data_IF_884361465269
#
_entry.id   IF_884361465269
#
_cell.length_a   1.000
_cell.length_b   1.000
_cell.length_c   1.000
_cell.angle_alpha   90.00
_cell.angle_beta   90.00
_cell.angle_gamma   90.00
#
_symmetry.space_group_name_H-M   'P 1'
#
loop_
_entity.id
_entity.type
_entity.pdbx_description
1 polymer ?
#
# COMPACT_ATOMS: atom_id res chain seq x y z
N UNK A 1 12.81 27.43 8.27
CA UNK A 1 11.96 26.86 7.26
C UNK A 1 12.55 25.98 6.75
N UNK A 2 13.23 24.66 6.51
CA UNK A 2 14.30 23.85 6.21
C UNK A 2 13.35 23.02 5.22
N UNK A 3 13.51 22.98 3.75
CA UNK A 3 12.94 22.20 2.85
C UNK A 3 13.60 20.76 3.33
N UNK A 4 12.51 19.97 3.19
CA UNK A 4 13.23 18.46 3.06
C UNK A 4 13.74 18.25 2.18
N UNK A 5 14.81 17.45 1.81
CA UNK A 5 15.49 17.27 0.55
C UNK A 5 15.08 15.88 0.36
N UNK A 6 15.10 15.69 -1.03
CA UNK A 6 13.98 14.35 -1.67
C UNK A 6 14.70 12.93 -1.13
N UNK A 7 15.15 13.12 -0.54
CA UNK A 7 15.57 11.58 0.22
C UNK A 7 15.17 11.40 1.31
N UNK A 8 14.53 12.07 1.70
CA UNK A 8 13.77 11.50 3.49
C UNK A 8 12.03 11.25 2.84
N UNK A 9 11.54 10.99 1.69
CA UNK A 9 10.22 10.76 1.54
C UNK A 9 9.84 9.49 1.72
N UNK A 10 9.91 8.14 0.85
CA UNK A 10 9.69 6.87 1.17
C UNK A 10 10.82 6.02 2.37
N UNK A 11 11.39 6.21 3.21
CA UNK A 11 12.01 4.68 3.74
C UNK A 11 10.43 4.81 4.87
N UNK A 12 9.81 3.97 4.43
CA UNK A 12 9.35 2.34 4.54
C UNK A 12 8.97 3.16 6.47
N UNK A 13 7.55 2.78 6.19
CA UNK A 13 6.44 2.70 7.23
C UNK A 13 7.28 1.22 7.55
N UNK A 14 7.64 0.62 8.87
CA UNK A 14 7.71 -0.29 9.11
C UNK A 14 9.85 -0.88 9.16
N UNK A 15 10.44 -0.14 9.52
CA UNK A 15 12.27 -0.13 9.67
C UNK A 15 12.52 0.00 11.21
N UNK A 16 12.43 -1.07 11.79
CA UNK A 16 13.15 -0.66 12.91
C UNK A 16 14.75 -1.00 13.12
N UNK A 17 15.69 0.43 12.55
CA UNK A 17 17.05 0.74 12.97
C UNK A 17 18.06 -1.04 13.02
N UNK A 18 19.47 -0.34 13.12
CA UNK A 18 19.76 0.98 13.24
C UNK A 18 21.88 0.81 12.07
N UNK A 19 22.41 1.67 11.56
CA UNK A 19 23.48 1.81 11.86
C UNK A 19 24.23 1.64 10.23
N UNK A 20 24.28 2.20 9.11
CA UNK A 20 26.01 3.17 8.97
C UNK A 20 26.90 1.68 8.24
N UNK A 21 27.05 2.42 7.02
CA UNK A 21 28.82 2.24 6.26
C UNK A 21 28.23 2.12 4.99
N UNK A 22 28.58 2.96 4.19
CA UNK A 22 29.16 3.19 2.23
C UNK A 22 30.21 1.55 2.23
N UNK A 23 29.95 1.06 1.12
CA UNK A 23 30.44 0.99 -0.44
C UNK A 23 29.39 1.00 -1.59
N UNK A 24 29.92 1.85 -2.18
CA UNK A 24 30.42 1.77 -3.72
C UNK A 24 30.39 0.37 -4.92
N UNK A 25 29.82 0.72 -5.33
CA UNK A 25 29.41 -0.51 -6.71
C UNK A 25 29.52 -2.17 -6.60
N UNK A 26 28.40 -2.82 -7.54
CA UNK A 26 28.89 -3.82 -8.37
C UNK A 26 28.97 -4.02 -9.78
N UNK A 27 29.17 -4.17 -11.07
CA UNK A 27 29.11 -4.24 -11.60
C UNK A 27 28.57 -5.77 -12.35
N UNK A 28 27.30 -5.45 -12.90
CA UNK A 28 27.36 -5.97 -14.51
C UNK A 28 27.15 -7.30 -14.81
N UNK A 29 26.09 -8.28 -15.16
CA UNK A 29 25.69 -8.22 -16.29
C UNK A 29 24.95 -9.82 -16.67
N UNK A 30 24.06 -10.00 -17.59
CA UNK A 30 23.16 -10.62 -17.48
C UNK A 30 23.30 -11.08 -19.15
N UNK A 31 23.07 -12.11 -19.97
CA UNK A 31 23.05 -12.66 -21.24
C UNK A 31 21.63 -13.12 -21.63
N UNK A 32 21.34 -12.38 -22.75
CA UNK A 32 19.99 -12.70 -23.47
C UNK A 32 18.74 -13.36 -23.39
N UNK A 33 17.40 -13.21 -23.27
CA UNK A 33 16.50 -14.50 -23.50
C UNK A 33 15.99 -14.05 -25.24
N UNK A 34 15.76 -15.03 -25.74
CA UNK A 34 15.32 -15.15 -27.29
C UNK A 34 13.76 -15.16 -26.95
N UNK A 35 12.70 -14.40 -28.14
CA UNK A 35 11.51 -14.42 -27.60
C UNK A 35 10.77 -15.18 -29.08
N UNK A 36 9.80 -16.07 -28.76
CA UNK A 36 9.19 -16.19 -29.98
C UNK A 36 7.47 -16.35 -29.54
N UNK A 37 6.71 -15.78 -30.68
CA UNK A 37 5.58 -15.08 -30.35
C UNK A 37 4.60 -16.08 -30.51
N UNK A 38 3.30 -16.21 -29.88
CA UNK A 38 2.52 -17.17 -30.44
C UNK A 38 1.40 -16.99 -31.40
N UNK A 39 1.19 -18.40 -31.87
CA UNK A 39 0.36 -18.38 -33.29
C UNK A 39 -0.81 -19.26 -32.75
N UNK A 40 -1.99 -18.17 -31.94
CA UNK A 40 -3.29 -18.65 -32.79
C UNK A 40 -4.54 -17.05 -32.51
N UNK A 41 -5.38 -17.17 -33.16
CA UNK A 41 -6.40 -16.58 -33.46
C UNK A 41 -7.47 -16.40 -32.58
N UNK A 42 -7.94 -15.24 -31.86
CA UNK A 42 -9.01 -15.29 -31.05
C UNK A 42 -10.01 -15.89 -31.23
N UNK A 43 -10.95 -16.15 -30.18
CA UNK A 43 -12.33 -16.68 -30.60
C UNK A 43 -13.44 -15.72 -30.46
N UNK A 44 -14.47 -16.14 -31.18
CA UNK A 44 -15.68 -15.55 -32.02
C UNK A 44 -16.79 -15.33 -30.87
N UNK A 45 -17.64 -13.99 -30.66
CA UNK A 45 -18.19 -13.71 -29.35
C UNK A 45 -19.55 -14.60 -29.59
N UNK A 46 -20.75 -14.59 -28.43
CA UNK A 46 -21.34 -15.39 -28.16
C UNK A 46 -23.19 -14.75 -29.00
N UNK A 47 -24.12 -15.09 -29.38
CA UNK A 47 -25.12 -14.79 -29.94
C UNK A 47 -26.00 -14.13 -28.97
N UNK A 48 -26.35 -12.62 -29.41
CA UNK A 48 -27.25 -12.23 -28.65
C UNK A 48 -28.74 -12.52 -28.24
N UNK A 49 -29.71 -12.43 -27.96
CA UNK A 49 -31.21 -12.84 -27.59
C UNK A 49 -32.20 -11.44 -27.99
N UNK A 50 -32.80 -11.02 -28.82
CA UNK A 50 -33.53 -10.11 -28.76
C UNK A 50 -34.72 -9.56 -27.56
N UNK A 51 -34.52 -8.37 -27.55
CA UNK A 51 -35.66 -8.10 -25.58
C UNK A 51 -37.14 -8.30 -26.04
N UNK A 52 -37.92 -8.44 -25.03
CA UNK A 52 -39.36 -8.84 -25.12
C UNK A 52 -39.94 -7.41 -25.16
N UNK A 53 -41.33 -7.56 -25.26
CA UNK A 53 -41.76 -6.37 -25.73
C UNK A 53 -42.11 -5.39 -24.33
N UNK A 54 -42.69 -4.04 -24.48
CA UNK A 54 -43.03 -2.98 -23.59
C UNK A 54 -44.05 -3.17 -22.51
N UNK A 55 -43.95 -3.41 -21.38
CA UNK A 55 -44.56 -3.45 -20.23
C UNK A 55 -45.61 -1.91 -20.51
N UNK A 56 -47.26 -1.67 -20.34
CA UNK A 56 -48.01 -0.65 -20.45
C UNK A 56 -47.73 0.18 -18.76
N UNK A 57 -47.26 1.66 -19.17
CA UNK A 57 -46.85 2.55 -17.82
C UNK A 57 -48.02 3.12 -17.79
N UNK A 58 -48.63 2.72 -16.25
CA UNK A 58 -49.52 4.11 -15.99
C UNK A 58 -49.03 5.15 -16.00
N UNK A 59 -50.33 6.26 -16.16
CA UNK A 59 -49.76 7.60 -16.57
C UNK A 59 -49.26 8.08 -15.00
N UNK A 60 -48.66 10.04 -14.81
CA UNK A 60 -48.39 9.97 -14.00
C UNK A 60 -49.32 10.73 -12.92
N UNK A 61 -48.59 10.36 -11.54
CA UNK A 61 -49.77 10.59 -10.41
C UNK A 61 -48.61 11.77 -9.98
N UNK A 62 -48.75 12.63 -10.16
CA UNK A 62 -47.85 14.19 -9.57
C UNK A 62 -48.10 14.13 -7.89
N UNK A 63 -46.87 13.98 -7.49
CA UNK A 63 -46.78 14.48 -6.09
C UNK A 63 -46.54 15.57 -5.58
N UNK A 64 -46.90 16.01 -4.38
CA UNK A 64 -46.87 17.21 -3.97
C UNK A 64 -45.31 17.49 -3.96
N UNK A 65 -45.03 19.30 -4.26
CA UNK A 65 -43.81 19.10 -4.11
C UNK A 65 -43.00 19.35 -3.10
N UNK A 66 -41.97 19.37 -3.00
CA UNK A 66 -40.82 19.78 -1.71
C UNK A 66 -39.66 19.30 -1.20
N UNK A 67 -38.03 19.09 -1.94
CA UNK A 67 -37.37 18.75 -1.13
C UNK A 67 -36.70 17.42 -1.71
N UNK A 68 -36.64 17.72 -2.86
CA UNK A 68 -35.25 17.25 -3.66
C UNK A 68 -33.67 17.20 -3.18
N UNK A 69 -33.53 16.78 -1.89
CA UNK A 69 -32.20 16.88 -1.78
C UNK A 69 -31.17 15.84 -1.98
N UNK A 70 -30.48 16.11 -3.27
CA UNK A 70 -29.49 15.42 -3.63
C UNK A 70 -28.89 14.64 -2.09
N UNK A 71 -28.98 13.06 -1.84
CA UNK A 71 -28.18 12.20 -0.47
C UNK A 71 -27.12 13.07 -0.14
N UNK A 72 -27.29 13.52 1.31
CA UNK A 72 -26.12 14.66 1.58
C UNK A 72 -24.98 13.19 1.29
N UNK A 73 -23.99 13.97 0.57
CA UNK A 73 -22.56 13.36 0.55
C UNK A 73 -22.37 12.90 2.33
N UNK A 74 -22.17 11.63 2.49
CA UNK A 74 -21.46 11.06 3.68
C UNK A 74 -20.32 12.04 4.10
N UNK A 75 -20.39 12.34 5.36
CA UNK A 75 -19.70 13.77 6.27
C UNK A 75 -18.14 12.69 5.57
N UNK A 76 -17.19 13.91 5.44
CA UNK A 76 -15.62 13.72 4.89
C UNK A 76 -15.34 12.82 6.13
N UNK A 77 -14.41 12.00 6.44
CA UNK A 77 -13.98 11.04 7.09
C UNK A 77 -12.61 12.34 7.52
N UNK A 78 -12.38 11.91 9.47
CA UNK A 78 -11.53 12.58 9.57
C UNK A 78 -10.55 11.62 10.43
N UNK A 79 -9.79 11.73 10.04
CA UNK A 79 -8.79 11.07 10.35
C UNK A 79 -7.67 10.75 11.88
N UNK A 80 -7.51 12.24 12.25
CA UNK A 80 -7.14 12.93 13.51
C UNK A 80 -5.95 13.63 12.97
N UNK A 81 -4.95 13.48 12.05
CA UNK A 81 -3.97 13.99 11.14
C UNK A 81 -3.93 15.35 10.86
N UNK A 82 -5.44 16.40 10.46
CA UNK A 82 -5.94 16.86 9.94
C UNK A 82 -5.95 16.99 8.85
N UNK A 83 -6.84 18.41 8.09
CA UNK A 83 -7.36 18.33 7.26
C UNK A 83 -6.87 17.98 6.03
N UNK A 84 -5.37 18.57 6.04
CA UNK A 84 -4.85 18.26 4.74
C UNK A 84 -4.56 16.91 4.23
N UNK A 85 -4.43 16.32 5.23
CA UNK A 85 -4.17 14.73 5.34
C UNK A 85 -5.59 14.15 5.09
N UNK A 86 -6.75 14.20 5.59
CA UNK A 86 -7.94 14.09 5.46
C UNK A 86 -8.25 14.29 3.95
N UNK A 87 -8.33 15.54 3.42
CA UNK A 87 -8.46 15.64 1.77
C UNK A 87 -7.62 14.96 1.23
N UNK A 88 -6.43 13.83 1.17
CA UNK A 88 -5.89 13.05 0.62
C UNK A 88 -6.74 11.69 0.44
N UNK A 89 -6.93 11.43 1.86
CA UNK A 89 -7.72 9.63 2.28
C UNK A 89 -8.68 10.00 1.90
N UNK A 90 -9.79 11.53 1.85
CA UNK A 90 -11.21 11.00 1.11
C UNK A 90 -11.17 10.75 -0.03
N UNK A 91 -10.07 11.03 -0.98
CA UNK A 91 -9.88 10.90 -2.19
C UNK A 91 -10.37 9.22 -2.83
N UNK A 92 -9.71 8.52 -1.84
CA UNK A 92 -9.57 7.52 -2.46
C UNK A 92 -10.66 5.96 -1.39
N UNK A 93 -11.94 5.58 -2.10
CA UNK A 93 -13.01 5.09 -1.62
C UNK A 93 -12.68 3.89 -0.45
N UNK A 94 -11.59 3.24 -1.23
CA UNK A 94 -10.89 1.86 -0.38
C UNK A 94 -10.52 2.07 0.98
N UNK A 95 -9.11 3.48 0.45
CA UNK A 95 -8.71 3.50 1.78
C UNK A 95 -9.56 4.46 2.85
N UNK A 96 -10.98 4.80 2.70
CA UNK A 96 -12.17 5.90 3.43
C UNK A 96 -12.49 4.61 3.70
N UNK A 97 -12.55 3.08 3.25
CA UNK A 97 -13.44 2.65 3.82
C UNK A 97 -12.49 1.98 4.95
N UNK A 98 -11.88 1.35 4.52
CA UNK A 98 -10.47 0.72 5.53
C UNK A 98 -10.17 1.58 6.73
N UNK A 99 -10.19 2.80 6.72
CA UNK A 99 -9.97 4.09 7.59
C UNK A 99 -11.31 3.97 8.73
N UNK A 100 -12.80 4.18 7.64
CA UNK A 100 -13.79 3.80 8.42
C UNK A 100 -13.93 2.92 9.32
N UNK A 101 -13.88 2.14 9.32
CA UNK A 101 -13.65 0.73 10.39
C UNK A 101 -12.69 0.60 11.40
N UNK A 102 -11.65 1.27 10.79
CA UNK A 102 -10.83 1.15 12.07
C UNK A 102 -11.45 1.96 13.04
N UNK A 103 -11.35 3.27 12.62
CA UNK A 103 -12.24 4.64 13.59
C UNK A 103 -13.27 3.99 14.32
N UNK A 104 -14.25 3.40 13.85
CA UNK A 104 -15.64 2.49 14.03
C UNK A 104 -15.28 1.09 15.01
N UNK A 105 -14.33 0.82 15.30
CA UNK A 105 -14.01 0.09 16.45
C UNK A 105 -13.47 0.50 17.61
N UNK A 106 -13.30 1.51 17.49
CA UNK A 106 -12.94 2.32 18.71
C UNK A 106 -11.08 2.72 19.05
N UNK A 107 -10.41 2.68 17.48
CA UNK A 107 -9.05 2.74 17.42
C UNK A 107 -8.76 4.35 17.30
N UNK A 108 -7.35 4.98 17.47
CA UNK A 108 -7.05 6.26 16.84
C UNK A 108 -5.97 5.69 16.46
N UNK A 109 -5.94 7.04 15.24
CA UNK A 109 -4.28 7.15 15.05
C UNK A 109 -3.45 8.17 16.05
N UNK A 110 -2.39 7.67 16.38
CA UNK A 110 -1.72 8.55 16.93
C UNK A 110 -0.30 8.70 16.79
N UNK A 111 0.05 9.97 17.44
CA UNK A 111 1.56 10.25 16.69
C UNK A 111 2.37 10.20 17.93
N UNK A 112 3.63 9.15 17.82
CA UNK A 112 4.88 9.57 18.65
C UNK A 112 6.03 9.51 18.10
N UNK A 113 7.20 9.16 19.02
CA UNK A 113 8.81 9.33 18.14
C UNK A 113 8.85 7.90 17.80
N UNK A 114 9.21 7.56 16.89
CA UNK A 114 9.45 6.19 16.05
C UNK A 114 11.29 6.15 15.74
N UNK A 115 11.71 7.26 15.83
CA UNK A 115 13.06 7.08 15.36
C UNK A 115 12.83 7.17 13.94
N UNK A 116 13.53 5.87 13.40
CA UNK A 116 13.90 6.06 12.09
C UNK A 116 12.41 5.23 11.40
N UNK A 117 11.62 5.20 11.71
CA UNK A 117 10.53 4.49 11.22
C UNK A 117 9.09 5.52 11.17
N UNK A 118 8.51 5.44 10.20
CA UNK A 118 7.64 6.40 10.02
C UNK A 118 6.04 5.99 10.48
N UNK A 119 6.20 4.64 10.82
CA UNK A 119 4.60 4.12 10.93
C UNK A 119 4.50 3.11 11.68
N UNK A 120 3.69 2.17 12.71
CA UNK A 120 3.58 0.89 13.08
C UNK A 120 2.63 1.02 13.50
N UNK A 121 1.89 -0.74 13.22
CA UNK A 121 1.20 -1.02 14.28
C UNK A 121 0.77 -2.12 15.38
N UNK A 122 0.62 -1.63 16.57
CA UNK A 122 0.96 -2.46 18.15
C UNK A 122 -0.42 -2.45 18.71
N UNK A 123 -0.74 -3.78 19.03
CA UNK A 123 -2.03 -4.39 19.15
C UNK A 123 -3.01 -3.79 18.70
N UNK A 124 -2.97 -3.46 17.43
CA UNK A 124 -4.19 -3.20 16.09
C UNK A 124 -4.77 -1.68 16.30
N UNK A 125 -3.39 -1.10 17.37
CA UNK A 125 -3.70 0.78 16.97
C UNK A 125 -2.32 1.13 16.25
N UNK A 126 -2.87 2.28 15.32
CA UNK A 126 -1.47 3.18 14.53
C UNK A 126 -1.03 3.73 15.30
N UNK A 127 0.37 3.98 15.30
CA UNK A 127 1.38 4.82 15.55
C UNK A 127 2.08 5.47 14.53
N UNK A 128 1.96 6.77 14.09
CA UNK A 128 2.65 7.82 12.71
C UNK A 128 3.98 8.16 13.64
N UNK A 129 5.14 8.44 12.78
CA UNK A 129 6.09 9.43 13.57
C UNK A 129 5.83 10.92 13.46
N UNK A 130 6.17 11.59 14.55
CA UNK A 130 5.78 13.18 15.16
C UNK A 130 6.32 13.88 14.36
N UNK A 131 7.41 13.13 13.13
CA UNK A 131 7.51 14.24 12.26
C UNK A 131 7.08 14.28 11.11
N UNK A 132 6.13 13.41 10.93
CA UNK A 132 4.69 13.61 10.05
C UNK A 132 3.53 14.70 10.39
N UNK A 133 3.67 15.10 11.71
CA UNK A 133 2.48 16.89 11.98
C UNK A 133 2.61 17.49 10.80
N UNK A 134 1.57 17.43 10.22
CA UNK A 134 1.56 18.73 8.96
C UNK A 134 2.15 18.59 7.98
N UNK A 135 2.60 17.10 7.85
CA UNK A 135 2.85 17.02 5.96
C UNK A 135 1.78 15.95 5.75
N UNK A 136 0.96 16.68 4.47
CA UNK A 136 -0.39 16.21 3.90
C UNK A 136 -0.48 15.07 3.69
N UNK A 137 0.48 14.95 2.17
CA UNK A 137 0.20 13.48 1.38
C UNK A 137 0.91 12.25 2.38
N UNK A 138 1.77 12.85 2.83
CA UNK A 138 3.68 12.28 3.20
C UNK A 138 2.54 11.20 4.63
N UNK A 139 1.67 12.12 5.80
CA UNK A 139 1.02 11.08 6.90
C UNK A 139 -0.39 10.49 6.03
N UNK A 140 -0.41 11.00 5.04
CA UNK A 140 -2.19 9.91 4.59
C UNK A 140 -1.25 8.73 3.85
N UNK A 141 -0.20 9.02 3.10
CA UNK A 141 0.41 7.61 2.39
C UNK A 141 0.88 6.40 3.77
N UNK A 142 1.65 7.00 4.85
CA UNK A 142 2.01 6.41 6.11
C UNK A 142 0.48 5.56 6.42
N UNK A 143 -0.49 7.01 7.01
CA UNK A 143 -1.75 5.86 7.33
C UNK A 143 -2.04 4.56 6.37
N UNK A 144 -1.79 4.77 5.35
CA UNK A 144 -2.66 4.06 4.08
C UNK A 144 -2.22 2.80 4.17
N UNK A 145 -0.53 2.88 4.46
CA UNK A 145 0.23 1.62 4.59
C UNK A 145 0.27 1.13 5.77
N UNK A 146 -0.30 1.60 7.01
CA UNK A 146 -0.30 0.78 8.44
C UNK A 146 -1.53 0.19 8.48
N UNK A 147 -2.59 1.31 7.66
CA UNK A 147 -4.10 0.58 7.43
C UNK A 147 -4.22 -1.21 7.20
N UNK A 148 -3.06 -0.92 5.75
CA UNK A 148 -2.94 -2.48 5.15
C UNK A 148 -2.59 -3.53 6.34
N UNK A 149 -1.93 -3.54 6.97
CA UNK A 149 -1.28 -4.24 8.12
C UNK A 149 -1.89 -4.68 9.13
N UNK A 150 -3.22 -3.57 9.74
CA UNK A 150 -4.45 -4.02 10.56
C UNK A 150 -5.35 -4.98 10.06
N UNK A 151 -5.25 -4.65 8.62
CA UNK A 151 -6.70 -5.80 7.90
C UNK A 151 -5.96 -6.65 7.43
N UNK A 152 -4.40 -7.09 7.35
CA UNK A 152 -3.81 -8.12 6.68
C UNK A 152 -2.43 -8.58 7.84
N UNK A 153 -3.22 -9.03 8.54
CA UNK A 153 -2.13 -9.93 9.57
C UNK A 153 -1.43 -10.76 8.88
N UNK A 154 0.24 -11.00 9.21
CA UNK A 154 0.59 -11.60 9.00
C UNK A 154 0.47 -12.98 8.62
N UNK A 155 0.06 -13.90 7.85
CA UNK A 155 0.19 -15.47 7.92
C UNK A 155 1.13 -15.93 7.66
N UNK A 156 1.41 -16.94 8.72
CA UNK A 156 3.05 -18.19 8.86
C UNK A 156 2.30 -19.27 7.68
N UNK A 157 1.17 -19.39 7.66
CA UNK A 157 0.77 -20.99 7.12
C UNK A 157 0.52 -21.91 8.01
N UNK A 158 1.66 -21.67 9.53
CA UNK A 158 1.70 -22.65 10.17
C UNK A 158 2.24 -22.12 11.27
N UNK A 159 2.15 -22.37 12.72
CA UNK A 159 2.03 -22.55 14.02
C UNK A 159 3.51 -22.34 14.56
N UNK A 160 4.41 -23.34 13.73
CA UNK A 160 6.10 -23.19 13.68
C UNK A 160 6.37 -23.18 12.40
N UNK A 161 6.47 -22.09 11.75
CA UNK A 161 6.87 -22.08 10.39
C UNK A 161 8.80 -22.28 10.46
N UNK A 162 9.14 -22.29 9.29
CA UNK A 162 10.64 -22.32 9.21
C UNK A 162 11.14 -20.91 8.94
N UNK A 163 12.15 -20.61 9.23
CA UNK A 163 12.95 -19.45 9.13
C UNK A 163 12.51 -18.84 8.20
N UNK A 164 12.87 -19.48 6.38
CA UNK A 164 12.27 -19.14 5.25
C UNK A 164 10.76 -18.76 5.68
N UNK A 165 10.53 -19.60 5.61
CA UNK A 165 8.55 -18.95 5.65
C UNK A 165 8.25 -17.74 6.71
N UNK A 166 8.90 -18.04 7.66
CA UNK A 166 8.77 -16.60 8.50
C UNK A 166 9.07 -15.69 7.93
N UNK A 167 10.25 -14.86 7.20
CA UNK A 167 11.02 -14.34 6.58
C UNK A 167 10.12 -13.80 5.17
N UNK A 168 9.74 -15.01 4.56
CA UNK A 168 9.03 -14.70 3.57
C UNK A 168 7.46 -14.34 3.32
N UNK A 169 6.65 -14.44 4.83
CA UNK A 169 5.52 -14.60 4.45
C UNK A 169 5.32 -13.11 5.16
N UNK A 170 6.32 -12.26 6.03
CA UNK A 170 6.54 -11.10 6.33
C UNK A 170 6.95 -10.10 5.58
N UNK A 171 7.78 -10.52 4.45
CA UNK A 171 8.60 -9.56 3.52
C UNK A 171 6.72 -9.55 2.56
N UNK A 172 6.38 -10.61 2.28
CA UNK A 172 5.00 -10.55 1.40
C UNK A 172 4.10 -9.52 1.79
N UNK A 173 4.11 -9.13 3.10
CA UNK A 173 3.18 -8.54 4.07
C UNK A 173 3.40 -7.51 3.30
N UNK A 174 4.71 -6.77 3.82
CA UNK A 174 5.25 -5.56 3.78
C UNK A 174 5.14 -5.02 2.29
N UNK A 175 5.05 -5.84 1.27
CA UNK A 175 5.02 -5.39 -0.50
C UNK A 175 3.62 -5.31 -0.37
N UNK A 176 2.77 -6.04 -0.07
CA UNK A 176 1.06 -5.83 0.08
C UNK A 176 1.02 -4.51 0.50
N UNK A 177 1.57 -4.00 1.36
CA UNK A 177 1.39 -2.90 2.46
C UNK A 177 2.19 -1.62 1.54
N UNK A 178 3.18 -1.69 0.81
CA UNK A 178 3.83 -0.62 -0.34
C UNK A 178 3.05 -0.83 -1.51
N UNK A 179 2.65 -2.01 -1.90
CA UNK A 179 1.56 -1.45 -2.93
C UNK A 179 0.42 -1.04 -2.91
N UNK A 180 -0.30 -1.38 -2.04
CA UNK A 180 -1.07 -0.38 -1.67
C UNK A 180 -1.27 1.38 -1.65
N UNK A 181 -0.63 1.78 -0.11
CA UNK A 181 -0.01 2.69 -0.84
C UNK A 181 0.53 3.14 -2.04
N UNK A 182 1.51 2.48 -3.21
CA UNK A 182 1.64 3.19 -4.23
C UNK A 182 0.51 3.39 -5.37
N UNK A 183 -0.52 2.43 -5.05
CA UNK A 183 -1.92 2.71 -5.30
C UNK A 183 -2.52 3.83 -5.22
N UNK A 184 -2.70 3.91 -3.94
CA UNK A 184 -3.56 5.32 -3.42
C UNK A 184 -2.43 6.33 -3.77
N UNK A 185 -1.42 6.52 -3.46
CA UNK A 185 -0.59 7.77 -3.88
C UNK A 185 -1.06 7.74 -5.86
N UNK A 186 -1.11 7.02 -6.45
CA UNK A 186 -0.91 7.25 -7.69
C UNK A 186 -2.41 7.28 -8.35
N UNK A 187 -3.38 7.16 -7.12
CA UNK A 187 -5.19 7.83 -7.15
C UNK A 187 -5.05 9.21 -6.81
N UNK A 188 -4.41 9.35 -6.10
CA UNK A 188 -4.69 10.84 -5.05
C UNK A 188 -3.74 12.40 -5.30
N UNK A 189 -2.48 11.90 -5.63
CA UNK A 189 -1.07 12.42 -6.62
C UNK A 189 -0.07 11.80 -7.67
N UNK A 190 -1.01 10.88 -8.73
CA UNK A 190 -0.32 10.59 -9.76
C UNK A 190 1.22 10.94 -9.77
N UNK A 191 1.33 12.32 -9.83
CA UNK A 191 2.69 12.66 -10.08
C UNK A 191 4.02 12.34 -9.39
N UNK A 192 3.54 12.20 -8.15
CA UNK A 192 3.94 11.74 -6.71
C UNK A 192 4.48 10.07 -6.44
N UNK A 193 3.93 10.03 -7.88
CA UNK A 193 4.63 8.15 -7.88
C UNK A 193 6.26 8.03 -8.32
N UNK A 194 6.46 9.26 -8.78
CA UNK A 194 8.17 9.72 -9.15
C UNK A 194 9.16 9.68 -7.90
N UNK A 195 8.65 9.81 -6.74
CA UNK A 195 9.34 10.46 -5.58
C UNK A 195 9.67 8.46 -5.31
N UNK A 196 8.71 7.73 -5.51
CA UNK A 196 9.59 6.37 -4.98
C UNK A 196 10.57 6.00 -5.84
N UNK A 197 11.87 5.46 -5.22
CA UNK A 197 12.94 4.64 -5.62
C UNK A 197 12.68 4.02 -7.41
N UNK A 198 13.27 4.48 -8.33
CA UNK A 198 13.38 3.62 -9.20
C UNK A 198 12.96 2.67 -9.87
N UNK A 199 13.56 1.53 -8.90
CA UNK A 199 13.56 0.01 -8.82
C UNK A 199 12.15 -0.13 -8.42
N UNK A 200 11.31 0.06 -7.69
CA UNK A 200 9.97 0.14 -7.30
C UNK A 200 8.94 0.69 -7.97
N UNK A 201 9.44 1.73 -8.50
CA UNK A 201 8.36 2.24 -9.58
C UNK A 201 8.45 1.47 -10.67
N UNK A 202 9.18 1.03 -11.00
CA UNK A 202 9.86 0.14 -12.69
C UNK A 202 8.78 -1.12 -11.98
N UNK A 203 9.33 -1.81 -10.92
CA UNK A 203 8.25 -3.16 -10.86
C UNK A 203 6.74 -2.95 -10.64
N UNK A 204 6.30 -1.65 -10.17
CA UNK A 204 5.07 -1.18 -10.13
C UNK A 204 4.17 -0.81 -11.33
N UNK A 205 5.07 -0.13 -12.82
CA UNK A 205 4.99 0.14 -13.22
C UNK A 205 4.40 -1.58 -14.67
N UNK A 206 4.86 -2.28 -14.41
CA UNK A 206 4.94 -3.79 -14.93
C UNK A 206 3.19 -4.22 -14.83
N UNK A 207 2.81 -4.09 -13.51
CA UNK A 207 1.42 -4.95 -13.91
C UNK A 207 0.73 -4.53 -14.36
N UNK A 208 0.11 -6.20 -14.90
CA UNK A 208 -0.81 -6.18 -15.79
C UNK A 208 -0.28 -5.98 -17.27
N UNK A 209 0.82 -5.84 -17.02
CA UNK A 209 1.76 -5.46 -18.60
C UNK A 209 2.30 -6.64 -18.62
N UNK A 210 3.90 -7.06 -18.15
CA UNK A 210 4.76 -8.03 -18.08
C UNK A 210 4.82 -9.00 -16.51
N UNK A 211 4.50 -8.35 -15.59
CA UNK A 211 4.14 -8.85 -13.86
C UNK A 211 2.68 -9.16 -14.12
N UNK A 212 1.91 -10.39 -13.30
CA UNK A 212 1.33 -10.63 -12.20
C UNK A 212 0.76 -9.68 -11.48
N UNK A 213 0.08 -9.05 -10.35
CA UNK A 213 0.12 -8.44 -8.91
C UNK A 213 0.98 -9.63 -8.54
N UNK A 214 0.81 -10.47 -8.20
CA UNK A 214 1.31 -11.60 -7.55
C UNK A 214 3.07 -11.82 -8.03
N UNK A 215 3.89 -11.92 -8.77
CA UNK A 215 4.65 -11.71 -9.76
C UNK A 215 5.36 -9.93 -9.32
N UNK A 216 4.72 -9.09 -9.38
CA UNK A 216 5.38 -7.96 -8.89
C UNK A 216 5.18 -7.77 -7.02
N UNK A 217 4.48 -8.54 -6.29
CA UNK A 217 4.09 -8.40 -4.64
C UNK A 217 5.84 -8.90 -4.52
N UNK A 218 5.61 -10.37 -4.95
CA UNK A 218 7.12 -10.89 -4.70
C UNK A 218 8.78 -10.00 -4.96
N UNK A 219 8.82 -9.33 -6.07
CA UNK A 219 9.65 -8.74 -6.59
C UNK A 219 10.04 -7.50 -5.72
N UNK A 220 8.89 -6.88 -5.29
CA UNK A 220 8.88 -5.99 -4.12
C UNK A 220 9.14 -6.12 -2.96
N UNK A 221 9.01 -7.28 -2.76
CA UNK A 221 9.32 -8.09 -1.36
C UNK A 221 10.79 -8.58 -1.09
N UNK A 222 11.05 -9.19 -2.56
CA UNK A 222 12.93 -9.35 -2.58
C UNK A 222 13.22 -8.18 -2.88
N UNK A 223 13.23 -6.66 -3.52
CA UNK A 223 13.36 -5.16 -3.47
C UNK A 223 13.49 -5.10 -1.80
N UNK A 224 12.45 -5.07 -1.19
CA UNK A 224 12.25 -4.66 0.17
C UNK A 224 13.28 -5.10 1.03
N UNK A 225 13.07 -6.72 1.26
CA UNK A 225 14.43 -7.67 2.01
C UNK A 225 15.57 -6.93 2.02
N UNK A 226 15.95 -6.73 0.63
CA UNK A 226 17.48 -5.82 0.49
C UNK A 226 17.74 -4.52 0.80
N UNK A 227 16.73 -4.06 1.08
CA UNK A 227 16.98 -2.55 1.65
C UNK A 227 17.69 -2.77 3.06
N UNK A 228 18.97 -1.54 3.10
CA UNK A 228 19.87 -1.52 4.52
C UNK A 228 18.47 -1.25 6.05
N UNK A 229 18.43 -2.31 6.44
CA UNK A 229 18.17 -1.83 7.89
C UNK A 229 18.88 -1.25 9.15
N UNK A 230 19.72 -1.02 8.54
CA UNK A 230 20.95 -0.22 9.25
C UNK A 230 21.87 -1.51 9.83
N UNK A 231 22.99 -1.55 10.29
CA UNK A 231 23.81 -2.11 10.89
C UNK A 231 24.64 -3.33 10.25
N UNK A 232 24.92 -2.58 8.69
CA UNK A 232 26.01 -3.42 8.01
C UNK A 232 24.59 -4.59 7.48
N UNK A 233 23.47 -4.64 7.63
CA UNK A 233 22.51 -5.70 7.72
C UNK A 233 20.80 -5.41 6.62
N UNK A 234 20.61 -5.92 5.70
CA UNK A 234 19.45 -6.04 5.45
C UNK A 234 17.96 -6.53 6.10
N UNK A 235 17.42 -6.13 5.65
CA UNK A 235 15.88 -5.92 6.63
C UNK A 235 15.73 -7.38 6.84
N UNK A 236 15.77 -7.74 5.36
CA UNK A 236 15.96 -9.87 5.32
C UNK A 236 16.94 -10.63 6.49
N UNK A 237 18.29 -10.18 6.52
CA UNK A 237 18.84 -10.62 7.83
C UNK A 237 18.53 -9.86 9.19
N UNK A 238 17.61 -9.10 9.43
CA UNK A 238 17.55 -8.53 10.56
C UNK A 238 16.06 -9.61 10.85
N UNK A 239 15.26 -9.97 10.48
CA UNK A 239 13.80 -10.73 10.14
C UNK A 239 14.77 -12.25 10.76
N UNK A 240 15.88 -12.61 9.84
CA UNK A 240 16.42 -13.87 10.25
C UNK A 240 16.92 -14.17 11.46
N UNK A 241 17.75 -12.95 12.41
CA UNK A 241 18.35 -13.07 13.32
C UNK A 241 16.70 -12.48 14.07
N UNK A 242 15.47 -12.01 14.37
CA UNK A 242 14.60 -11.75 15.23
C UNK A 242 14.17 -13.05 15.25
N UNK A 243 13.64 -14.21 14.24
CA UNK A 243 13.64 -15.48 14.13
C UNK A 243 14.12 -16.86 14.99
N UNK A 244 15.38 -16.34 14.53
CA UNK A 244 16.80 -17.12 15.92
C UNK A 244 16.81 -16.76 16.84
N UNK A 245 16.68 -15.53 17.31
CA UNK A 245 16.75 -14.92 18.71
C UNK A 245 15.52 -15.36 19.39
N UNK A 246 13.82 -15.59 18.88
CA UNK A 246 12.97 -16.03 19.13
C UNK A 246 12.59 -17.27 19.58
N UNK A 247 13.35 -18.26 19.03
CA UNK A 247 13.96 -19.75 19.57
C UNK A 247 14.62 -20.19 20.83
N UNK A 248 14.97 -18.90 21.64
CA UNK A 248 15.97 -19.32 22.47
C UNK A 248 15.46 -18.99 23.56
#
# INVERSE_FOLDING_TARGET
>A
MRELTNEELFLVAGAAAAADVDPSEPPTEIPPIVVNPPTSPPPSPPPTIPPSPPVEQPGPITPPGGGGGAPTPPPPLVSGLGAGADAYLNKSDEVKSLLSKYIAGGADVEFKDLGTVKGEVEAGNIYLDDDLKGTSLQAATVLTHELYHVYNSVNYGTTTPTQEQYVNAWLNNEAGSVMFEMNFVKQVEATSITQYPADLTSIYNQIGTTLTTEQATAKIAEWYGNQDHGGGQTVKQYYESVYNSNKK
#
